data_IF_992461813948
#
_entry.id   IF_992461813948
#
_cell.length_a   1.000
_cell.length_b   1.000
_cell.length_c   1.000
_cell.angle_alpha   90.00
_cell.angle_beta   90.00
_cell.angle_gamma   90.00
#
_symmetry.space_group_name_H-M   'P 1'
#
loop_
_entity.id
_entity.type
_entity.pdbx_description
1 polymer ?
#
# COMPACT_ATOMS: atom_id res chain seq x y z
N UNK A 1 8.67 -22.17 10.73
CA UNK A 1 7.69 -20.97 11.42
C UNK A 1 8.75 -20.60 12.33
N UNK A 2 8.81 -19.40 12.28
CA UNK A 2 9.59 -18.69 13.40
C UNK A 2 8.98 -18.71 14.58
N UNK A 3 10.02 -18.97 15.69
CA UNK A 3 9.49 -19.21 17.20
C UNK A 3 8.34 -17.98 18.16
N UNK A 4 8.07 -17.04 17.10
CA UNK A 4 7.04 -16.45 17.68
C UNK A 4 5.47 -16.40 16.98
N UNK A 5 5.31 -17.22 16.07
CA UNK A 5 4.02 -17.76 15.77
C UNK A 5 3.65 -18.74 16.57
N UNK A 6 4.08 -19.65 17.57
CA UNK A 6 4.21 -20.71 18.38
C UNK A 6 3.53 -19.85 19.63
N UNK A 7 4.81 -19.16 20.26
CA UNK A 7 4.40 -17.80 21.08
C UNK A 7 3.24 -17.19 21.69
N UNK A 8 2.25 -16.30 19.97
CA UNK A 8 1.04 -15.56 20.29
C UNK A 8 0.14 -17.13 20.11
N UNK A 9 0.18 -18.02 19.72
CA UNK A 9 -0.98 -18.90 19.82
C UNK A 9 -0.91 -19.72 20.83
N UNK A 10 0.19 -19.73 21.92
CA UNK A 10 -0.09 -20.38 23.00
C UNK A 10 -0.61 -19.17 24.21
N UNK A 11 -0.23 -18.34 23.76
CA UNK A 11 -1.17 -17.00 24.20
C UNK A 11 -2.36 -16.71 24.31
N UNK A 12 -2.86 -17.49 23.21
CA UNK A 12 -4.68 -17.84 22.55
C UNK A 12 -5.14 -18.29 23.53
N UNK A 13 -4.46 -19.42 23.68
CA UNK A 13 -4.91 -20.73 24.35
C UNK A 13 -4.77 -20.76 25.79
N UNK A 14 -3.81 -20.04 26.14
CA UNK A 14 -4.47 -19.70 27.65
C UNK A 14 -5.30 -18.17 27.76
N UNK A 15 -5.77 -17.39 27.46
CA UNK A 15 -6.54 -16.48 27.39
C UNK A 15 -8.18 -17.39 27.33
N UNK A 16 -8.23 -18.11 26.12
CA UNK A 16 -9.82 -18.62 26.41
C UNK A 16 -10.29 -19.73 27.71
N UNK A 17 -8.89 -20.65 28.22
CA UNK A 17 -9.30 -21.68 29.19
C UNK A 17 -9.11 -20.93 30.58
N UNK A 18 -9.12 -19.90 30.46
CA UNK A 18 -8.94 -19.42 32.13
C UNK A 18 -10.54 -19.24 32.67
N UNK A 19 -11.41 -19.51 32.21
CA UNK A 19 -13.09 -19.74 33.00
C UNK A 19 -13.42 -21.58 32.89
N UNK A 20 -12.75 -22.18 31.89
CA UNK A 20 -13.07 -23.58 32.26
C UNK A 20 -12.42 -24.70 33.23
N UNK A 21 -11.32 -24.19 33.68
CA UNK A 21 -11.05 -24.77 35.32
C UNK A 21 -11.44 -24.71 36.82
N UNK A 22 -12.56 -24.01 36.52
CA UNK A 22 -12.91 -23.42 37.90
C UNK A 22 -14.44 -24.38 38.51
N UNK A 23 -14.62 -25.53 37.38
CA UNK A 23 -16.00 -26.27 37.93
C UNK A 23 -15.58 -27.43 38.40
N UNK A 24 -13.98 -27.89 38.38
CA UNK A 24 -13.86 -29.23 38.94
C UNK A 24 -12.51 -30.13 39.70
N UNK A 25 -12.84 -28.85 40.87
CA UNK A 25 -11.83 -29.34 42.31
C UNK A 25 -12.33 -28.66 43.36
N UNK A 26 -13.28 -29.29 43.84
CA UNK A 26 -13.89 -28.75 45.06
C UNK A 26 -13.54 -30.83 45.75
N UNK A 27 -12.22 -31.32 45.77
CA UNK A 27 -11.99 -32.00 46.91
C UNK A 27 -10.60 -31.99 47.20
N UNK A 28 -10.10 -31.87 48.58
CA UNK A 28 -9.01 -32.08 49.17
C UNK A 28 -7.68 -30.87 49.48
N UNK A 29 -7.71 -30.26 50.43
CA UNK A 29 -5.44 -30.55 50.83
C UNK A 29 -5.35 -29.27 50.91
N UNK A 30 -5.46 -28.25 51.67
CA UNK A 30 -4.41 -27.12 52.05
C UNK A 30 -2.69 -27.62 51.76
N UNK A 31 -2.34 -26.68 51.81
CA UNK A 31 -0.96 -26.06 51.90
C UNK A 31 -0.97 -24.65 51.35
N UNK A 32 -0.51 -23.48 51.98
CA UNK A 32 0.46 -22.41 51.55
C UNK A 32 1.90 -22.83 51.55
N UNK A 33 2.68 -22.16 50.51
CA UNK A 33 2.64 -21.00 51.33
C UNK A 33 3.69 -19.59 50.28
N UNK A 34 3.42 -18.55 50.48
CA UNK A 34 3.73 -17.08 50.66
C UNK A 34 3.89 -16.56 49.24
N UNK A 35 3.73 -14.92 49.48
CA UNK A 35 3.81 -14.51 47.84
C UNK A 35 5.54 -14.40 47.70
N UNK A 36 5.68 -14.18 46.66
CA UNK A 36 7.28 -13.14 46.45
C UNK A 36 6.16 -12.30 45.39
N UNK A 37 6.44 -10.61 45.61
CA UNK A 37 6.12 -10.02 44.58
C UNK A 37 7.03 -9.64 43.48
N UNK A 38 6.77 -9.90 42.30
CA UNK A 38 7.02 -9.49 41.27
C UNK A 38 7.45 -8.08 41.03
N UNK A 39 8.67 -6.83 40.63
CA UNK A 39 8.42 -5.82 40.28
C UNK A 39 7.91 -5.84 38.60
N UNK A 40 6.69 -4.90 39.07
CA UNK A 40 6.65 -4.01 37.71
C UNK A 40 7.53 -3.23 37.09
N UNK A 41 8.30 -4.30 36.00
CA UNK A 41 8.76 -2.84 34.97
C UNK A 41 8.03 -2.78 33.65
N UNK A 42 7.95 -1.89 33.41
CA UNK A 42 7.66 -1.57 32.11
C UNK A 42 7.65 -1.96 30.94
N UNK A 43 6.93 -2.26 29.88
CA UNK A 43 7.51 -2.73 28.61
C UNK A 43 6.51 -1.85 27.62
N UNK A 44 6.80 -0.87 27.98
CA UNK A 44 6.28 0.47 26.72
C UNK A 44 7.22 0.40 26.19
N UNK A 45 7.22 0.84 24.48
CA UNK A 45 7.69 1.03 23.79
C UNK A 45 9.13 -0.09 22.87
N UNK A 46 8.73 -1.05 22.15
CA UNK A 46 9.38 -1.22 20.88
C UNK A 46 7.72 -1.35 19.72
N UNK A 47 7.88 -0.37 19.19
CA UNK A 47 7.82 -0.11 17.58
C UNK A 47 7.63 1.42 17.27
N UNK A 48 8.59 2.68 17.14
CA UNK A 48 8.74 3.18 16.90
C UNK A 48 10.02 4.00 16.99
N UNK A 49 10.70 3.45 15.60
CA UNK A 49 11.72 4.96 15.11
C UNK A 49 11.15 4.21 13.34
N UNK A 50 10.21 5.82 12.96
CA UNK A 50 10.54 6.89 12.47
C UNK A 50 12.35 7.19 12.54
N UNK A 51 13.16 6.82 11.63
CA UNK A 51 14.21 7.77 11.87
C UNK A 51 13.61 9.26 10.84
N UNK A 52 13.26 10.22 11.82
CA UNK A 52 13.29 11.57 11.21
C UNK A 52 14.79 11.75 10.78
N UNK A 53 14.74 11.78 9.28
CA UNK A 53 15.68 12.58 8.37
C UNK A 53 16.05 13.89 8.95
N UNK A 54 16.68 13.95 9.80
CA UNK A 54 17.24 15.63 10.59
C UNK A 54 17.50 16.15 8.95
N UNK A 55 16.69 17.21 8.77
CA UNK A 55 17.39 18.57 8.38
C UNK A 55 19.21 18.44 7.74
N UNK A 56 20.01 18.32 6.48
CA UNK A 56 20.63 18.49 6.15
C UNK A 56 21.37 19.90 6.65
N UNK A 57 21.99 20.14 8.11
CA UNK A 57 22.85 20.77 7.88
C UNK A 57 24.05 21.34 7.41
N UNK A 58 23.98 21.98 6.40
CA UNK A 58 25.19 22.58 5.69
C UNK A 58 26.38 21.94 5.97
N UNK A 59 26.89 21.42 4.93
CA UNK A 59 28.53 21.84 4.37
C UNK A 59 27.98 22.98 3.14
N UNK A 60 28.46 24.16 3.83
CA UNK A 60 28.79 24.84 2.08
C UNK A 60 29.77 24.83 1.16
N UNK A 61 29.08 24.15 0.45
CA UNK A 61 29.27 24.30 -1.32
C UNK A 61 28.17 24.70 -2.49
N UNK A 62 28.21 26.33 -2.52
CA UNK A 62 27.06 26.43 -3.59
C UNK A 62 27.29 25.62 -4.76
N UNK A 63 25.88 24.83 -5.05
CA UNK A 63 25.23 24.36 -6.59
C UNK A 63 24.23 25.06 -6.82
N UNK A 64 23.63 26.07 -7.01
CA UNK A 64 22.82 26.27 -6.97
C UNK A 64 22.34 25.70 -8.49
N UNK A 65 20.97 24.69 -8.06
CA UNK A 65 19.95 24.17 -9.41
C UNK A 65 18.72 23.97 -8.58
N UNK A 66 17.80 25.10 -9.40
CA UNK A 66 16.25 25.49 -8.97
C UNK A 66 15.83 24.48 -8.22
N UNK A 67 15.68 24.13 -7.07
CA UNK A 67 14.59 24.28 -6.26
C UNK A 67 13.92 25.84 -5.02
N UNK A 68 13.50 26.31 -6.10
CA UNK A 68 13.49 27.93 -5.11
C UNK A 68 11.56 27.80 -4.19
N UNK A 69 11.98 27.21 -3.19
CA UNK A 69 11.00 27.41 -2.12
C UNK A 69 10.99 29.04 -2.15
N UNK A 70 10.19 29.93 -2.65
CA UNK A 70 9.70 31.04 -2.32
C UNK A 70 8.50 31.06 -1.33
N UNK A 71 8.69 31.33 -0.42
CA UNK A 71 7.74 32.27 0.92
C UNK A 71 7.80 33.20 0.39
N UNK A 72 6.69 34.64 -0.06
CA UNK A 72 6.74 35.35 -0.09
C UNK A 72 5.78 36.22 0.41
N UNK A 73 5.91 36.31 1.43
CA UNK A 73 4.84 37.85 2.61
C UNK A 73 4.77 38.64 1.58
N UNK A 74 3.47 39.32 1.57
CA UNK A 74 2.49 40.32 0.76
C UNK A 74 3.75 41.75 1.31
N UNK A 75 3.80 41.88 0.05
CA UNK A 75 3.72 43.26 0.00
C UNK A 75 3.36 44.67 -1.17
N UNK A 76 2.47 45.24 -1.51
CA UNK A 76 1.49 46.14 -1.96
C UNK A 76 2.25 46.72 -3.08
N UNK A 77 2.03 46.87 -4.36
CA UNK A 77 2.05 47.41 -5.26
C UNK A 77 1.93 47.66 -6.64
N UNK A 78 0.92 48.87 -7.12
CA UNK A 78 -0.02 48.51 -8.45
C UNK A 78 1.03 49.01 -9.86
N UNK A 79 0.65 49.00 -10.86
CA UNK A 79 0.34 49.65 -12.20
C UNK A 79 1.00 49.15 -13.61
N UNK A 80 0.08 48.64 -14.40
CA UNK A 80 0.20 49.26 -15.99
C UNK A 80 0.69 47.71 -17.02
N UNK A 81 0.07 47.52 -17.71
CA UNK A 81 0.01 47.28 -18.96
C UNK A 81 0.83 48.33 -19.54
N UNK A 82 1.29 47.61 -20.95
CA UNK A 82 0.26 48.03 -22.37
C UNK A 82 0.49 46.91 -23.58
N UNK A 83 -0.87 46.72 -24.05
CA UNK A 83 -1.07 45.75 -25.20
C UNK A 83 -0.19 46.54 -26.41
N UNK A 84 0.67 45.09 -27.38
CA UNK A 84 0.25 45.46 -29.01
C UNK A 84 0.85 44.06 -29.58
N UNK A 85 -0.17 43.95 -30.51
CA UNK A 85 0.12 42.60 -31.63
C UNK A 85 -0.02 43.49 -33.04
N UNK A 86 0.62 42.74 -33.54
CA UNK A 86 -0.39 42.31 -34.69
C UNK A 86 0.01 40.97 -35.42
N UNK A 87 -0.83 40.57 -35.82
CA UNK A 87 -1.70 39.58 -36.94
C UNK A 87 -0.84 39.61 -38.16
N UNK A 88 -0.48 38.44 -38.52
CA UNK A 88 -0.38 38.19 -40.12
C UNK A 88 -1.02 36.42 -40.64
N UNK A 89 -1.56 36.21 -41.28
CA UNK A 89 -3.06 35.53 -41.88
C UNK A 89 -2.13 35.22 -42.77
N UNK A 90 -2.04 33.62 -43.65
CA UNK A 90 -2.55 33.00 -44.36
C UNK A 90 -2.55 31.79 -45.02
N UNK A 91 -3.34 30.94 -45.32
CA UNK A 91 -3.56 29.87 -46.40
C UNK A 91 -3.03 28.63 -46.00
N UNK A 92 -4.28 27.81 -45.89
CA UNK A 92 -4.08 26.45 -46.55
C UNK A 92 -3.89 26.14 -47.82
N UNK A 93 -4.01 24.81 -48.60
CA UNK A 93 -4.89 23.78 -49.05
C UNK A 93 -5.03 22.61 -48.82
N UNK A 94 -6.25 22.09 -49.07
CA UNK A 94 -6.78 20.28 -49.23
C UNK A 94 -6.11 19.89 -50.24
N UNK A 95 -5.35 18.96 -50.30
CA UNK A 95 -6.10 17.42 -50.64
C UNK A 95 -5.18 16.27 -51.08
N UNK A 96 -5.67 15.17 -50.12
CA UNK A 96 -5.40 13.85 -51.00
C UNK A 96 -3.92 13.34 -51.48
N UNK A 97 -3.09 12.14 -50.56
CA UNK A 97 -3.20 10.97 -51.25
C UNK A 97 -2.57 10.27 -50.09
N UNK A 98 -2.82 9.23 -49.90
CA UNK A 98 -2.66 7.90 -49.25
C UNK A 98 -1.93 7.41 -48.77
N UNK A 99 -2.08 6.55 -47.14
CA UNK A 99 -1.55 5.68 -46.64
C UNK A 99 -0.07 5.66 -46.94
N UNK A 100 0.63 6.12 -45.61
CA UNK A 100 2.00 4.95 -45.48
C UNK A 100 2.11 5.10 -44.12
N UNK A 101 1.51 4.23 -43.27
CA UNK A 101 1.83 4.21 -41.85
C UNK A 101 3.10 4.11 -41.66
N UNK A 102 4.07 4.93 -41.53
CA UNK A 102 5.53 4.43 -41.12
C UNK A 102 5.69 3.66 -39.94
N UNK A 103 6.80 2.46 -40.84
CA UNK A 103 7.02 1.33 -39.40
C UNK A 103 7.93 2.09 -38.47
N UNK A 104 8.54 2.56 -38.28
CA UNK A 104 9.49 3.21 -37.38
C UNK A 104 9.40 3.77 -36.11
N UNK A 105 7.82 3.90 -35.75
CA UNK A 105 7.55 4.41 -34.20
C UNK A 105 7.12 3.10 -33.44
N UNK A 106 6.71 2.27 -33.94
CA UNK A 106 6.26 1.14 -33.23
C UNK A 106 7.58 -0.02 -32.86
N UNK A 107 8.47 0.40 -33.96
CA UNK A 107 9.61 -0.77 -33.66
C UNK A 107 10.63 0.07 -32.48
N UNK A 108 10.68 1.39 -32.75
CA UNK A 108 11.79 2.29 -31.89
C UNK A 108 11.15 2.05 -30.75
N UNK A 109 9.51 1.85 -30.49
CA UNK A 109 9.40 2.26 -28.72
C UNK A 109 9.38 0.70 -28.28
N UNK A 110 9.48 -0.44 -29.27
CA UNK A 110 9.62 -1.63 -28.27
C UNK A 110 10.72 -1.88 -28.43
N UNK A 111 11.46 -1.32 -28.88
CA UNK A 111 13.20 -0.87 -28.87
C UNK A 111 13.42 -0.54 -27.47
N UNK A 112 12.94 0.97 -26.91
CA UNK A 112 13.31 1.33 -25.93
C UNK A 112 13.07 0.22 -24.40
N UNK A 113 11.74 -0.08 -24.62
CA UNK A 113 11.12 -1.00 -23.49
C UNK A 113 12.14 -1.96 -23.26
N UNK A 114 12.41 -2.33 -24.21
CA UNK A 114 13.50 -3.50 -23.99
C UNK A 114 14.74 -3.41 -23.94
N UNK A 115 15.28 -2.29 -23.68
CA UNK A 115 16.21 -1.99 -23.39
C UNK A 115 16.60 -1.66 -22.17
N UNK A 116 15.43 -0.85 -21.68
CA UNK A 116 14.92 -0.64 -20.75
C UNK A 116 14.87 -1.33 -19.59
N UNK A 117 14.38 -2.77 -19.73
CA UNK A 117 14.32 -3.97 -18.78
C UNK A 117 16.02 -4.45 -18.79
N UNK A 118 16.92 -3.95 -19.56
CA UNK A 118 18.33 -4.46 -19.57
C UNK A 118 19.45 -3.53 -18.31
N UNK A 119 18.60 -2.56 -18.09
CA UNK A 119 18.58 -1.73 -17.23
C UNK A 119 19.17 -2.19 -16.05
N UNK A 120 19.97 -2.10 -14.75
CA UNK A 120 20.54 -2.33 -14.03
C UNK A 120 20.53 -1.42 -12.53
N UNK A 121 21.38 -0.24 -12.65
CA UNK A 121 21.20 1.23 -12.55
C UNK A 121 20.40 2.08 -13.03
N UNK A 122 20.32 2.92 -11.88
CA UNK A 122 19.17 4.45 -12.22
C UNK A 122 20.21 5.31 -13.32
N UNK A 123 21.25 4.95 -13.32
CA UNK A 123 22.38 5.85 -14.41
C UNK A 123 22.02 5.35 -15.75
N UNK A 124 22.04 4.30 -15.60
CA UNK A 124 21.79 3.29 -17.19
C UNK A 124 20.49 3.72 -17.78
N UNK A 125 19.52 3.89 -16.96
CA UNK A 125 18.37 4.60 -17.45
C UNK A 125 18.29 5.74 -18.20
N UNK A 126 19.09 7.23 -17.07
CA UNK A 126 18.91 8.35 -17.45
C UNK A 126 20.15 8.65 -19.29
N UNK A 127 21.01 7.43 -18.88
CA UNK A 127 21.75 7.54 -20.25
C UNK A 127 21.02 7.29 -21.31
N UNK A 128 20.38 5.91 -21.29
CA UNK A 128 19.31 5.48 -22.46
C UNK A 128 18.27 6.47 -22.25
N UNK A 129 17.67 7.71 -21.58
CA UNK A 129 16.88 8.28 -22.06
C UNK A 129 17.58 9.90 -22.71
N UNK A 130 19.00 9.97 -22.21
CA UNK A 130 19.77 10.98 -22.92
C UNK A 130 19.99 10.55 -24.25
N UNK A 131 20.24 9.01 -24.97
CA UNK A 131 20.36 9.05 -26.23
C UNK A 131 19.16 8.83 -26.85
N UNK A 132 17.81 8.52 -26.85
CA UNK A 132 16.66 8.25 -27.16
C UNK A 132 15.36 9.39 -26.60
N UNK A 133 14.63 10.33 -27.45
CA UNK A 133 14.19 10.91 -26.69
C UNK A 133 12.77 10.19 -26.33
N UNK A 134 12.54 9.79 -24.75
CA UNK A 134 11.14 9.20 -24.41
C UNK A 134 9.97 9.74 -24.73
N UNK A 135 8.71 8.99 -25.15
CA UNK A 135 7.68 9.15 -25.76
C UNK A 135 6.64 9.43 -24.34
N UNK A 136 5.47 9.85 -24.39
CA UNK A 136 4.90 10.73 -22.69
C UNK A 136 4.47 9.29 -22.25
N UNK A 137 4.19 8.12 -22.62
CA UNK A 137 4.33 6.68 -21.82
C UNK A 137 5.29 6.30 -21.27
N UNK A 138 6.97 6.64 -22.25
CA UNK A 138 8.00 5.79 -21.78
C UNK A 138 8.48 6.65 -20.51
N UNK A 139 8.39 7.88 -20.28
CA UNK A 139 8.58 8.87 -19.26
C UNK A 139 8.16 8.22 -17.77
N UNK A 140 6.85 7.71 -17.90
CA UNK A 140 6.42 7.08 -16.56
C UNK A 140 6.84 5.62 -16.37
N UNK A 141 7.29 4.81 -17.35
CA UNK A 141 7.76 3.64 -17.25
C UNK A 141 9.54 3.91 -16.92
N UNK A 142 10.28 4.95 -17.21
CA UNK A 142 11.48 5.21 -16.99
C UNK A 142 11.70 5.55 -15.62
N UNK A 143 10.87 6.55 -14.81
CA UNK A 143 10.39 6.58 -13.73
C UNK A 143 10.39 5.34 -12.97
N UNK A 144 9.10 4.77 -13.38
CA UNK A 144 8.89 3.66 -12.76
C UNK A 144 9.92 2.54 -12.29
N UNK A 145 10.74 1.86 -13.60
CA UNK A 145 12.13 1.31 -13.56
C UNK A 145 12.98 1.90 -13.05
N UNK A 146 13.45 2.89 -12.62
CA UNK A 146 14.31 3.66 -11.84
C UNK A 146 13.93 3.09 -10.36
N UNK A 147 12.87 4.20 -10.09
CA UNK A 147 12.40 3.17 -8.30
C UNK A 147 12.63 1.70 -8.50
N UNK A 148 11.91 0.63 -8.77
CA UNK A 148 11.91 -0.58 -9.28
C UNK A 148 13.41 -1.34 -8.85
N UNK A 149 14.80 -0.67 -9.71
CA UNK A 149 15.42 -1.05 -9.57
C UNK A 149 16.33 -0.91 -8.17
N UNK A 150 15.87 0.85 -7.95
CA UNK A 150 16.50 1.32 -6.68
C UNK A 150 15.62 0.76 -5.33
N UNK A 151 14.81 0.02 -5.54
CA UNK A 151 13.70 -0.61 -4.08
C UNK A 151 14.48 -2.05 -4.12
N UNK A 152 15.53 -2.39 -5.24
CA UNK A 152 15.68 -4.14 -5.17
C UNK A 152 17.30 -4.20 -4.63
N UNK A 153 18.05 -2.94 -4.41
CA UNK A 153 19.13 -2.74 -3.71
C UNK A 153 19.87 -2.98 -2.30
N UNK A 154 20.80 -3.14 -2.23
CA UNK A 154 21.19 -3.45 -0.53
C UNK A 154 21.35 -1.53 -0.15
N UNK A 155 21.01 -1.32 1.39
CA UNK A 155 21.11 -0.45 2.01
C UNK A 155 22.23 0.67 1.41
N UNK A 156 23.49 0.43 1.39
CA UNK A 156 25.12 0.90 1.50
C UNK A 156 24.99 1.25 -0.64
N UNK A 157 24.60 0.43 -1.27
CA UNK A 157 24.16 0.43 -2.92
C UNK A 157 23.25 1.50 -3.03
N UNK A 158 22.06 1.43 -2.11
CA UNK A 158 20.90 2.32 -2.69
C UNK A 158 21.18 3.99 -2.24
N UNK A 159 21.55 4.45 -1.14
CA UNK A 159 22.46 5.86 -1.40
C UNK A 159 23.25 6.12 -2.15
N UNK A 160 24.22 6.11 -2.15
CA UNK A 160 25.34 6.03 -3.06
C UNK A 160 24.42 5.88 -5.05
N UNK A 161 23.78 5.05 -5.41
CA UNK A 161 22.69 4.83 -6.30
C UNK A 161 22.05 6.44 -6.43
N UNK A 162 21.22 6.57 -5.19
CA UNK A 162 20.49 7.85 -5.56
C UNK A 162 21.15 9.22 -5.60
N UNK A 163 22.10 9.08 -4.79
CA UNK A 163 23.28 10.29 -5.05
C UNK A 163 23.88 10.68 -6.36
N UNK A 164 24.32 9.56 -7.14
CA UNK A 164 24.70 9.44 -8.47
C UNK A 164 23.47 10.07 -9.63
N UNK A 165 22.48 9.44 -9.26
CA UNK A 165 21.06 10.01 -9.93
C UNK A 165 20.48 11.59 -9.76
N UNK A 166 20.67 12.09 -8.77
CA UNK A 166 20.58 13.33 -8.82
C UNK A 166 21.49 14.07 -9.19
N UNK A 167 22.49 13.72 -9.16
CA UNK A 167 23.93 14.57 -9.43
C UNK A 167 23.77 14.89 -11.45
N UNK A 168 23.68 13.60 -11.75
CA UNK A 168 23.18 13.33 -13.25
C UNK A 168 22.57 14.31 -14.09
N UNK A 169 22.70 14.58 -15.36
CA UNK A 169 21.79 16.33 -15.84
C UNK A 169 20.31 15.23 -16.08
N UNK A 170 20.66 14.34 -16.66
CA UNK A 170 19.49 13.42 -17.48
C UNK A 170 18.28 13.08 -16.51
N UNK A 171 18.49 13.37 -14.99
CA UNK A 171 17.24 13.35 -14.26
C UNK A 171 16.42 14.26 -14.21
N UNK A 172 17.55 15.07 -13.99
CA UNK A 172 16.77 17.04 -14.35
C UNK A 172 15.66 17.33 -15.57
N UNK A 173 16.47 17.14 -16.36
CA UNK A 173 15.26 16.35 -17.77
C UNK A 173 14.39 15.55 -17.95
N UNK A 174 14.15 14.43 -17.33
CA UNK A 174 13.40 13.66 -17.28
C UNK A 174 12.26 13.76 -16.18
N UNK A 175 12.45 14.41 -15.31
CA UNK A 175 11.68 15.03 -14.29
C UNK A 175 11.45 16.42 -14.94
N UNK A 176 11.85 17.26 -16.09
CA UNK A 176 10.82 18.41 -16.69
C UNK A 176 10.01 17.69 -17.59
N UNK A 177 10.73 16.88 -19.00
CA UNK A 177 9.78 16.13 -18.99
C UNK A 177 8.54 15.57 -18.52
N UNK A 178 8.47 14.69 -17.53
CA UNK A 178 7.51 14.52 -17.19
C UNK A 178 6.55 15.59 -16.73
N UNK A 179 6.78 16.88 -16.27
CA UNK A 179 6.30 17.52 -15.91
C UNK A 179 5.45 18.39 -17.18
N UNK A 180 6.06 18.91 -18.23
CA UNK A 180 5.29 19.12 -19.59
C UNK A 180 4.58 18.21 -19.81
N UNK A 181 4.55 16.65 -19.74
CA UNK A 181 4.03 15.99 -20.33
C UNK A 181 2.75 15.46 -19.62
N UNK A 182 2.72 15.66 -18.11
CA UNK A 182 1.33 15.03 -17.07
C UNK A 182 0.06 15.20 -18.04
N UNK A 183 -0.40 16.29 -18.48
CA UNK A 183 -1.54 16.56 -19.24
C UNK A 183 -1.93 15.60 -20.16
N UNK A 184 -1.15 14.62 -20.95
CA UNK A 184 -1.09 14.00 -22.20
C UNK A 184 -1.29 12.20 -21.61
N UNK A 185 -0.24 12.27 -20.13
CA UNK A 185 -0.20 10.87 -19.44
C UNK A 185 -1.92 10.15 -19.13
N UNK A 186 -1.79 9.32 -19.51
CA UNK A 186 -3.18 8.41 -18.76
C UNK A 186 -3.18 8.23 -17.13
N UNK A 187 -4.22 8.70 -16.56
CA UNK A 187 -4.30 8.69 -15.17
C UNK A 187 -3.39 8.09 -14.29
N UNK A 188 -3.42 6.34 -14.62
CA UNK A 188 -2.67 5.57 -14.21
C UNK A 188 -0.84 5.92 -14.50
N UNK A 189 -0.94 6.10 -15.32
CA UNK A 189 1.04 6.59 -15.22
C UNK A 189 1.28 8.08 -14.72
N UNK A 190 0.46 8.67 -14.34
CA UNK A 190 0.29 9.96 -13.36
C UNK A 190 0.66 9.40 -12.22
N UNK A 191 -0.01 8.38 -11.69
CA UNK A 191 -0.30 8.18 -10.21
C UNK A 191 1.15 7.37 -10.01
N UNK A 192 1.60 5.94 -10.86
CA UNK A 192 2.72 5.62 -10.76
C UNK A 192 4.26 6.15 -10.94
N UNK A 193 3.57 7.37 -11.61
CA UNK A 193 4.80 8.73 -11.99
C UNK A 193 5.29 9.16 -10.36
N UNK A 194 3.71 9.59 -10.33
CA UNK A 194 3.98 10.44 -8.72
C UNK A 194 4.97 9.61 -7.44
N UNK A 195 4.14 8.44 -7.46
CA UNK A 195 4.58 7.17 -6.89
C UNK A 195 6.09 7.36 -6.52
N UNK A 196 6.47 6.83 -8.06
CA UNK A 196 7.82 6.80 -8.15
C UNK A 196 8.29 7.40 -7.57
N UNK A 197 8.44 9.15 -7.70
CA UNK A 197 9.15 9.93 -7.86
C UNK A 197 8.95 10.65 -6.24
N UNK A 198 7.74 10.28 -5.22
CA UNK A 198 8.63 10.58 -4.00
C UNK A 198 9.12 9.67 -3.01
N UNK A 199 8.59 8.22 -3.92
CA UNK A 199 9.70 6.69 -3.30
C UNK A 199 11.21 7.54 -3.87
N UNK A 200 11.53 8.14 -4.49
CA UNK A 200 12.99 7.78 -5.17
C UNK A 200 13.18 9.55 -4.12
N UNK A 201 12.66 9.83 -3.26
CA UNK A 201 13.25 11.04 -2.51
C UNK A 201 12.82 12.58 -3.26
N UNK A 202 12.10 12.77 -4.35
CA UNK A 202 12.12 13.66 -5.13
C UNK A 202 11.04 14.75 -3.94
N UNK A 203 11.79 16.16 -3.84
CA UNK A 203 11.30 16.89 -2.84
C UNK A 203 10.00 17.16 -3.24
N UNK A 204 8.82 17.01 -1.85
CA UNK A 204 7.25 17.07 -1.93
C UNK A 204 7.09 18.48 -2.76
N UNK A 205 7.71 19.35 -2.23
CA UNK A 205 7.36 20.80 -2.53
C UNK A 205 7.89 20.80 -3.64
N UNK A 206 8.66 20.75 -4.27
CA UNK A 206 8.67 20.55 -5.57
C UNK A 206 7.96 21.16 -6.37
N UNK A 207 8.30 21.95 -7.60
CA UNK A 207 7.18 22.62 -8.79
C UNK A 207 7.09 20.67 -9.85
N UNK A 208 7.51 20.00 -9.88
CA UNK A 208 7.26 18.81 -10.51
C UNK A 208 6.17 17.83 -9.64
N UNK A 209 6.51 18.29 -8.33
CA UNK A 209 5.07 16.77 -7.63
C UNK A 209 4.14 17.88 -7.26
N UNK A 210 4.37 19.17 -7.34
CA UNK A 210 3.31 20.10 -7.25
C UNK A 210 2.26 20.09 -8.97
N UNK A 211 2.96 20.10 -9.46
CA UNK A 211 2.31 19.54 -10.88
C UNK A 211 1.03 18.25 -11.07
N UNK A 212 1.88 17.39 -10.80
CA UNK A 212 1.42 16.27 -11.20
C UNK A 212 0.43 16.13 -9.48
N UNK A 213 0.32 16.47 -8.17
CA UNK A 213 -0.49 16.74 -7.20
C UNK A 213 -2.13 17.52 -7.97
N UNK A 214 -1.57 18.41 -8.76
CA UNK A 214 -2.51 19.51 -9.15
C UNK A 214 -3.63 18.84 -10.27
N UNK A 215 -2.73 18.10 -11.01
CA UNK A 215 -2.62 17.21 -12.20
C UNK A 215 -3.65 15.92 -12.05
N UNK A 216 -3.90 15.45 -10.65
CA UNK A 216 -4.35 14.57 -9.76
C UNK A 216 -6.07 15.28 -9.63
N UNK A 217 -5.51 15.94 -9.12
CA UNK A 217 -6.59 17.12 -8.07
C UNK A 217 -7.87 17.34 -9.02
N UNK A 218 -7.48 17.92 -10.21
CA UNK A 218 -8.43 18.12 -11.61
C UNK A 218 -8.96 16.96 -12.25
N UNK A 219 -7.98 16.07 -12.37
CA UNK A 219 -8.53 14.71 -13.00
C UNK A 219 -9.09 13.62 -12.18
N UNK A 220 -9.61 13.90 -10.64
CA UNK A 220 -9.83 12.51 -10.06
C UNK A 220 -10.85 11.64 -10.25
N UNK A 221 -11.77 12.20 -10.84
CA UNK A 221 -12.89 11.39 -11.19
C UNK A 221 -13.33 10.45 -12.41
N UNK A 222 -11.78 11.10 -13.05
CA UNK A 222 -11.13 9.71 -14.43
C UNK A 222 -10.27 8.60 -14.03
N UNK A 223 -9.92 8.96 -12.86
CA UNK A 223 -9.01 7.81 -12.39
C UNK A 223 -10.01 6.35 -11.98
N UNK A 224 -9.24 5.04 -12.30
CA UNK A 224 -9.79 3.71 -12.26
C UNK A 224 -9.71 3.79 -11.09
N UNK A 225 -9.83 2.35 -10.12
CA UNK A 225 -9.93 1.81 -9.46
C UNK A 225 -8.57 1.67 -9.09
N UNK A 226 -7.73 1.24 -9.47
CA UNK A 226 -6.61 0.36 -9.31
C UNK A 226 -5.65 1.93 -9.17
N UNK A 227 -5.69 2.82 -10.35
CA UNK A 227 -4.82 4.31 -10.13
C UNK A 227 -5.40 4.94 -9.07
N UNK A 228 -6.61 5.12 -8.40
CA UNK A 228 -7.03 5.29 -6.82
C UNK A 228 -6.14 4.79 -6.08
N UNK A 229 -6.21 3.46 -6.17
CA UNK A 229 -5.20 2.72 -4.95
C UNK A 229 -4.04 3.26 -5.05
N UNK A 230 -3.26 3.09 -5.85
CA UNK A 230 -1.90 4.15 -5.93
C UNK A 230 -1.69 5.21 -5.34
N UNK A 231 -2.43 6.29 -5.76
CA UNK A 231 -2.78 7.47 -5.65
C UNK A 231 -2.81 7.53 -3.85
N UNK A 232 -4.06 6.93 -3.63
CA UNK A 232 -4.19 6.67 -2.29
C UNK A 232 -2.81 6.07 -1.01
N UNK A 233 -1.91 5.26 -1.83
CA UNK A 233 -1.00 4.88 -1.05
C UNK A 233 0.40 5.75 -1.37
N UNK A 234 0.45 6.87 -2.20
CA UNK A 234 1.83 7.59 -2.14
C UNK A 234 0.94 8.48 -1.68
N UNK A 235 -0.42 9.05 -1.16
CA UNK A 235 -0.59 10.56 -0.72
C UNK A 235 -0.52 10.05 1.04
N UNK A 236 -0.81 8.56 1.17
CA UNK A 236 -0.65 7.95 2.95
C UNK A 236 1.15 8.10 3.49
N UNK A 237 2.11 8.35 2.73
CA UNK A 237 3.44 8.24 2.45
C UNK A 237 3.74 9.92 2.64
N UNK A 238 3.07 10.45 1.70
CA UNK A 238 3.47 11.59 2.20
C UNK A 238 3.33 12.72 3.35
N UNK A 239 4.37 13.96 3.16
CA UNK A 239 4.32 14.83 3.88
C UNK A 239 2.83 15.28 3.98
N UNK A 240 2.57 16.10 5.22
CA UNK A 240 0.99 16.92 5.05
C UNK A 240 1.09 18.50 4.78
N UNK A 241 0.24 18.29 3.67
CA UNK A 241 0.21 19.55 3.08
C UNK A 241 -0.71 19.55 2.90
N UNK A 242 -1.63 21.55 2.59
CA UNK A 242 -2.96 21.92 2.25
C UNK A 242 -3.67 20.76 1.02
N UNK A 243 -2.33 20.72 -0.47
CA UNK A 243 -2.65 19.54 -1.54
C UNK A 243 -2.59 18.31 -1.48
N UNK A 244 -1.92 17.72 -0.47
CA UNK A 244 -1.88 16.21 0.14
C UNK A 244 -2.78 15.83 0.65
N UNK A 245 -3.31 17.04 1.65
CA UNK A 245 -5.10 16.81 2.27
C UNK A 245 -6.35 16.74 1.82
N UNK A 246 -6.22 17.90 0.42
CA UNK A 246 -7.46 18.45 -0.37
C UNK A 246 -7.24 16.84 -1.49
N UNK A 247 -6.02 16.55 -1.29
CA UNK A 247 -6.58 15.69 -2.46
C UNK A 247 -6.94 14.03 -2.08
N UNK A 248 -6.11 13.93 -0.43
CA UNK A 248 -7.15 12.70 0.42
C UNK A 248 -8.38 12.59 0.30
N UNK A 249 -9.03 14.15 0.45
CA UNK A 249 -10.67 14.57 1.13
C UNK A 249 -10.97 14.28 -0.55
N UNK A 250 -10.63 14.40 -1.52
CA UNK A 250 -11.36 14.59 -2.86
C UNK A 250 -11.18 12.66 -3.38
N UNK A 251 -9.82 12.40 -2.82
CA UNK A 251 -10.41 10.67 -3.61
C UNK A 251 -11.31 10.14 -2.31
N UNK A 252 -12.00 10.45 -1.06
CA UNK A 252 -12.84 10.18 -0.32
C UNK A 252 -14.34 10.39 -1.20
N UNK A 253 -13.99 11.43 -1.10
CA UNK A 253 -15.51 12.27 -2.20
C UNK A 253 -15.79 10.97 -3.31
N UNK A 254 -14.81 10.97 -3.87
CA UNK A 254 -14.47 9.86 -5.41
C UNK A 254 -14.92 8.62 -5.16
N UNK A 255 -14.48 8.29 -4.29
CA UNK A 255 -14.80 6.81 -3.49
C UNK A 255 -16.45 7.10 -2.80
N UNK A 256 -16.68 7.67 -2.16
CA UNK A 256 -18.16 7.79 -1.53
C UNK A 256 -19.42 7.99 -2.19
N UNK A 257 -19.06 8.73 -3.64
CA UNK A 257 -19.78 9.14 -5.24
C UNK A 257 -19.97 7.93 -5.73
N UNK A 258 -18.89 6.60 -5.83
CA UNK A 258 -18.86 5.59 -6.49
C UNK A 258 -19.17 4.27 -5.98
N UNK A 259 -19.78 4.64 -3.93
CA UNK A 259 -19.82 3.47 -3.53
C UNK A 259 -21.30 2.52 -3.79
N UNK A 260 -22.55 3.56 -4.11
CA UNK A 260 -23.31 2.83 -4.75
C UNK A 260 -23.30 1.97 -5.75
N UNK A 261 -22.48 2.43 -6.65
CA UNK A 261 -22.19 1.17 -7.87
C UNK A 261 -21.28 0.51 -7.73
N UNK A 262 -20.85 -0.31 -6.54
CA UNK A 262 -20.18 -0.72 -6.58
C UNK A 262 -20.61 -2.42 -6.62
N UNK A 263 -20.56 -3.55 -7.13
CA UNK A 263 -21.42 -4.63 -7.59
C UNK A 263 -21.19 -6.34 -6.87
N UNK A 264 -19.78 -6.13 -6.62
CA UNK A 264 -19.05 -7.12 -5.94
C UNK A 264 -18.38 -6.49 -4.69
N UNK A 265 -18.35 -7.77 -3.65
CA UNK A 265 -17.51 -7.35 -2.93
C UNK A 265 -15.84 -7.45 -2.99
N UNK A 266 -15.43 -7.82 -3.18
CA UNK A 266 -13.50 -8.04 -3.82
C UNK A 266 -13.58 -6.29 -4.12
N UNK A 267 -14.47 -5.50 -5.17
CA UNK A 267 -14.06 -3.97 -5.26
C UNK A 267 -14.43 -3.50 -3.61
N UNK A 268 -15.64 -3.82 -3.40
CA UNK A 268 -15.93 -3.27 -1.90
C UNK A 268 -14.55 -3.64 -0.80
N UNK A 269 -14.19 -4.30 -0.55
CA UNK A 269 -13.34 -4.74 0.35
C UNK A 269 -11.66 -4.08 -0.09
N UNK A 270 -11.72 -3.74 -1.32
CA UNK A 270 -10.45 -2.82 -1.52
C UNK A 270 -10.26 -1.66 -1.66
N UNK A 271 -11.44 -1.07 -1.64
CA UNK A 271 -11.89 0.39 -1.49
C UNK A 271 -11.93 0.80 -0.27
N UNK A 272 -12.63 -0.15 0.49
CA UNK A 272 -12.15 -0.07 2.44
C UNK A 272 -10.73 0.10 2.85
N UNK A 273 -10.37 -1.63 2.51
CA UNK A 273 -9.00 -1.08 2.60
C UNK A 273 -7.73 0.06 1.97
N UNK A 274 -8.15 0.45 0.94
CA UNK A 274 -7.24 1.80 0.32
C UNK A 274 -7.67 2.78 1.29
N UNK A 275 -8.81 2.73 1.74
CA UNK A 275 -8.84 4.30 2.22
C UNK A 275 -8.34 4.15 3.88
N UNK A 276 -8.32 3.36 4.52
CA UNK A 276 -7.65 2.38 5.60
C UNK A 276 -8.36 3.42 7.22
N UNK A 277 -7.79 3.70 7.85
CA UNK A 277 -8.20 4.08 9.62
C UNK A 277 -8.65 5.29 9.50
N UNK A 278 -8.07 6.52 8.62
CA UNK A 278 -8.49 7.57 8.60
C UNK A 278 -9.42 8.06 7.96
N UNK A 279 -10.73 7.10 7.21
CA UNK A 279 -11.49 7.41 6.46
C UNK A 279 -12.88 7.86 7.96
N UNK A 280 -13.70 8.78 7.41
CA UNK A 280 -14.17 9.27 8.32
C UNK A 280 -15.33 8.31 8.71
N UNK A 281 -16.00 8.53 9.95
CA UNK A 281 -17.05 7.55 10.35
C UNK A 281 -18.45 7.51 9.41
N UNK A 282 -18.79 8.90 8.95
CA UNK A 282 -20.02 8.37 7.97
C UNK A 282 -19.87 7.50 6.67
N UNK A 283 -18.80 7.77 6.36
CA UNK A 283 -17.98 6.64 4.89
C UNK A 283 -17.95 5.78 5.42
N UNK A 284 -17.65 5.26 7.06
CA UNK A 284 -17.34 4.00 7.39
C UNK A 284 -18.94 3.63 7.15
N UNK A 285 -19.71 3.98 8.09
CA UNK A 285 -21.52 3.61 8.07
C UNK A 285 -21.65 3.43 6.53
N UNK A 286 -21.41 4.04 5.60
CA UNK A 286 -22.03 3.86 4.15
C UNK A 286 -21.30 2.11 3.60
N UNK A 287 -20.43 1.88 4.01
CA UNK A 287 -19.30 0.97 4.05
C UNK A 287 -20.02 0.03 4.57
N UNK A 288 -20.75 -0.22 5.47
CA UNK A 288 -21.39 -0.91 6.49
C UNK A 288 -22.35 -1.18 5.98
N UNK A 289 -23.32 -0.31 5.54
CA UNK A 289 -24.74 -0.84 4.98
C UNK A 289 -24.45 -1.04 3.61
N UNK A 290 -23.38 -0.96 2.66
CA UNK A 290 -23.24 -1.59 1.27
C UNK A 290 -23.06 -2.47 1.61
N UNK A 291 -22.04 -3.42 2.60
CA UNK A 291 -21.48 -4.75 2.83
C UNK A 291 -22.82 -5.11 3.35
N UNK A 292 -23.59 -5.20 4.29
CA UNK A 292 -24.69 -5.41 4.45
C UNK A 292 -26.13 -5.46 3.60
N UNK A 293 -25.54 -4.73 3.11
CA UNK A 293 -26.57 -4.54 1.78
C UNK A 293 -26.46 -6.48 0.68
N UNK A 294 -24.89 -6.79 0.86
CA UNK A 294 -24.48 -7.46 -0.08
C UNK A 294 -24.19 -9.09 0.49
N UNK A 295 -24.77 -8.93 2.18
CA UNK A 295 -24.09 -10.04 2.92
C UNK A 295 -24.56 -11.63 2.46
N UNK A 296 -25.82 -11.39 2.16
CA UNK A 296 -26.35 -12.99 1.53
C UNK A 296 -25.49 -13.79 0.48
N UNK A 297 -24.61 -12.85 -0.37
CA UNK A 297 -24.08 -13.50 -1.36
C UNK A 297 -22.26 -13.50 -0.79
N UNK A 298 -21.73 -13.18 0.79
CA UNK A 298 -20.72 -13.62 0.95
C UNK A 298 -19.77 -15.00 0.99
N UNK A 299 -19.07 -15.24 0.05
CA UNK A 299 -18.22 -16.33 0.64
C UNK A 299 -17.72 -16.47 1.44
N UNK A 300 -16.57 -17.69 1.56
CA UNK A 300 -15.73 -17.66 3.30
C UNK A 300 -14.59 -16.77 3.00
N UNK A 301 -14.38 -16.68 1.61
CA UNK A 301 -13.44 -15.57 1.03
C UNK A 301 -13.91 -14.21 1.31
N UNK A 302 -14.87 -13.84 0.56
CA UNK A 302 -15.26 -12.72 1.13
C UNK A 302 -15.74 -11.73 2.49
N UNK A 303 -15.86 -13.23 3.67
CA UNK A 303 -16.21 -12.80 4.91
C UNK A 303 -15.03 -12.77 5.66
N UNK A 304 -14.16 -13.64 5.47
CA UNK A 304 -12.41 -13.18 5.87
C UNK A 304 -11.59 -11.86 4.97
N UNK A 305 -11.99 -11.80 3.73
CA UNK A 305 -12.00 -10.41 3.70
C UNK A 305 -12.52 -8.67 4.10
N UNK A 306 -13.69 -9.43 4.25
CA UNK A 306 -14.63 -7.84 4.94
C UNK A 306 -14.09 -7.80 6.46
N UNK A 307 -13.68 -8.81 7.24
CA UNK A 307 -13.08 -8.88 8.47
C UNK A 307 -11.87 -8.19 8.66
N UNK A 308 -11.08 -8.85 7.68
CA UNK A 308 -9.51 -7.72 7.41
C UNK A 308 -9.58 -6.73 6.83
N UNK A 309 -10.97 -6.33 6.07
CA UNK A 309 -10.59 -4.82 5.80
C UNK A 309 -11.81 -3.72 6.59
N UNK A 310 -12.10 -4.18 7.89
CA UNK A 310 -13.01 -3.52 8.80
C UNK A 310 -11.63 -3.34 9.95
N UNK A 311 -10.96 -4.30 10.00
CA UNK A 311 -9.43 -4.26 10.78
C UNK A 311 -8.90 -2.94 10.57
N UNK A 312 -8.80 -2.93 9.25
CA UNK A 312 -7.57 -1.70 8.12
C UNK A 312 -8.27 -0.67 8.42
N UNK A 313 -9.89 -0.43 8.29
CA UNK A 313 -10.27 0.93 8.78
C UNK A 313 -10.23 0.90 10.47
N UNK A 314 -9.96 0.00 11.57
CA UNK A 314 -10.45 -0.18 12.65
C UNK A 314 -12.06 0.74 12.84
N UNK A 315 -12.77 -0.12 12.05
CA UNK A 315 -14.00 0.09 12.38
C UNK A 315 -14.77 -1.53 12.91
N UNK A 316 -15.70 -0.66 13.73
CA UNK A 316 -16.08 -2.58 14.37
C UNK A 316 -17.54 -2.42 13.84
N UNK A 317 -17.98 -3.27 13.09
CA UNK A 317 -19.58 -3.31 13.19
C UNK A 317 -19.92 -4.65 13.69
N UNK A 318 -20.89 -4.95 14.63
CA UNK A 318 -21.59 -6.58 15.41
C UNK A 318 -22.01 -6.94 14.49
N UNK A 319 -23.20 -6.16 13.25
CA UNK A 319 -24.12 -7.14 12.67
C UNK A 319 -22.61 -7.86 11.55
N UNK A 320 -22.03 -6.96 10.79
CA UNK A 320 -21.15 -7.76 9.75
C UNK A 320 -20.32 -8.70 10.40
N UNK A 321 -19.87 -8.32 11.57
CA UNK A 321 -18.81 -9.28 12.61
C UNK A 321 -19.32 -10.80 12.51
N UNK A 322 -20.73 -10.78 13.64
CA UNK A 322 -22.31 -12.13 13.36
C UNK A 322 -22.03 -12.44 12.24
N UNK A 323 -22.38 -12.30 10.98
CA UNK A 323 -22.33 -12.60 10.03
C UNK A 323 -21.45 -13.18 9.10
N UNK A 324 -20.23 -12.64 8.94
CA UNK A 324 -18.70 -13.02 8.52
C UNK A 324 -18.41 -14.22 9.50
N UNK A 325 -18.64 -14.72 11.07
CA UNK A 325 -18.11 -15.37 11.86
C UNK A 325 -18.85 -16.61 11.73
N UNK A 326 -19.95 -16.05 11.61
CA UNK A 326 -20.81 -17.12 11.01
C UNK A 326 -20.22 -18.29 10.27
N UNK A 327 -20.45 -17.68 8.94
CA UNK A 327 -19.54 -18.09 7.73
C UNK A 327 -18.58 -18.96 7.90
N UNK A 328 -17.69 -18.53 8.52
CA UNK A 328 -15.86 -19.34 9.03
C UNK A 328 -16.67 -20.27 10.16
N UNK A 329 -17.15 -20.11 10.72
CA UNK A 329 -17.63 -21.40 11.64
C UNK A 329 -17.82 -22.24 11.12
N UNK A 330 -19.01 -22.12 10.29
CA UNK A 330 -19.62 -23.10 9.00
C UNK A 330 -18.21 -24.12 8.39
N UNK A 331 -17.59 -23.46 7.60
CA UNK A 331 -16.15 -23.61 7.08
C UNK A 331 -15.39 -24.36 7.34
N UNK A 332 -14.64 -24.13 8.67
CA UNK A 332 -13.90 -23.52 9.53
C UNK A 332 -12.62 -24.94 9.17
N UNK A 333 -13.02 -25.97 8.56
CA UNK A 333 -12.69 -26.64 8.06
C UNK A 333 -11.37 -26.66 6.77
N UNK A 334 -12.14 -25.89 6.31
CA UNK A 334 -11.59 -25.80 4.62
C UNK A 334 -10.27 -24.73 4.80
N UNK A 335 -10.26 -23.86 6.12
CA UNK A 335 -9.29 -22.83 6.11
C UNK A 335 -7.88 -23.35 6.63
N UNK A 336 -7.14 -22.59 5.57
CA UNK A 336 -5.71 -22.69 5.47
C UNK A 336 -5.08 -22.12 7.00
N UNK A 337 -4.38 -22.93 7.69
CA UNK A 337 -4.10 -22.18 9.33
C UNK A 337 -3.55 -20.45 9.46
N UNK A 338 -2.98 -20.10 8.18
CA UNK A 338 -2.49 -18.88 7.61
C UNK A 338 -3.38 -17.87 7.48
N UNK A 339 -4.23 -18.46 6.81
CA UNK A 339 -6.13 -17.19 6.72
C UNK A 339 -6.60 -17.32 8.36
N UNK A 340 -6.42 -18.56 8.93
CA UNK A 340 -7.32 -18.50 9.81
C UNK A 340 -6.57 -17.57 10.80
N UNK A 341 -5.22 -17.78 11.34
CA UNK A 341 -4.49 -16.82 11.92
C UNK A 341 -4.84 -15.69 11.67
N UNK A 342 -5.12 -15.11 10.69
CA UNK A 342 -4.79 -13.76 10.21
C UNK A 342 -6.39 -13.20 10.23
N UNK A 343 -7.72 -14.26 10.04
CA UNK A 343 -8.75 -14.07 10.57
C UNK A 343 -9.10 -13.57 12.56
N UNK A 344 -7.99 -14.74 13.13
CA UNK A 344 -8.50 -14.20 14.44
C UNK A 344 -7.65 -13.02 15.07
N UNK A 345 -6.77 -13.01 14.18
CA UNK A 345 -5.33 -11.43 14.23
C UNK A 345 -6.39 -10.51 14.15
N UNK A 346 -7.30 -10.00 13.24
CA UNK A 346 -8.52 -9.38 12.96
C UNK A 346 -9.57 -8.77 13.88
N UNK A 347 -10.29 -10.29 14.43
CA UNK A 347 -10.95 -10.21 15.13
C UNK A 347 -10.01 -9.40 16.65
N UNK A 348 -9.03 -10.14 17.15
CA UNK A 348 -8.56 -9.12 17.88
C UNK A 348 -8.27 -7.52 17.66
N UNK A 349 -7.89 -6.93 16.69
CA UNK A 349 -7.68 -6.04 16.38
C UNK A 349 -8.98 -4.73 16.65
N UNK A 350 -10.35 -5.70 15.83
CA UNK A 350 -11.31 -5.41 16.07
C UNK A 350 -12.13 -5.30 17.84
N UNK A 351 -11.36 -6.12 18.49
CA UNK A 351 -12.08 -6.57 19.83
C UNK A 351 -13.29 -7.03 19.68
N UNK A 352 -13.22 -8.33 18.94
CA UNK A 352 -14.70 -9.07 18.45
C UNK A 352 -14.49 -10.56 19.60
N UNK A 353 -15.59 -10.98 20.64
CA UNK A 353 -15.40 -11.31 21.64
C UNK A 353 -16.39 -12.40 21.84
N UNK A 354 -17.04 -13.09 20.54
CA UNK A 354 -17.65 -14.02 20.38
C UNK A 354 -16.62 -15.54 20.97
N UNK A 355 -17.27 -15.91 21.98
CA UNK A 355 -16.91 -16.86 22.95
C UNK A 355 -16.53 -18.32 21.73
N UNK A 356 -17.86 -18.60 21.18
CA UNK A 356 -18.29 -19.93 20.55
C UNK A 356 -17.60 -19.93 18.82
N UNK A 357 -16.98 -18.46 18.83
CA UNK A 357 -16.38 -18.43 17.36
C UNK A 357 -14.74 -18.58 18.16
N UNK A 358 -14.44 -17.93 18.94
CA UNK A 358 -12.70 -18.08 19.22
C UNK A 358 -12.68 -19.09 19.59
N UNK A 359 -13.57 -20.02 20.59
CA UNK A 359 -12.85 -21.60 20.98
C UNK A 359 -13.07 -22.53 20.02
N UNK A 360 -13.84 -22.56 18.69
CA UNK A 360 -13.88 -23.33 17.76
C UNK A 360 -12.55 -23.25 16.83
N UNK A 361 -12.50 -21.77 16.38
CA UNK A 361 -11.01 -21.28 15.86
C UNK A 361 -9.93 -21.89 17.04
N UNK A 362 -9.52 -21.91 17.82
CA UNK A 362 -9.10 -22.12 18.77
C UNK A 362 -8.27 -23.59 18.69
N UNK A 363 -9.68 -24.35 18.78
CA UNK A 363 -9.30 -25.49 18.89
C UNK A 363 -9.07 -26.59 17.29
N UNK A 364 -9.24 -25.61 16.56
CA UNK A 364 -9.29 -26.27 14.53
C UNK A 364 -7.45 -25.99 14.53
N UNK A 365 -6.97 -24.83 14.76
CA UNK A 365 -5.76 -24.49 14.97
C UNK A 365 -4.58 -24.99 15.66
N UNK A 366 -5.35 -25.80 17.11
CA UNK A 366 -4.47 -26.76 17.57
C UNK A 366 -4.59 -28.10 17.04
N UNK A 367 -5.69 -28.33 16.49
CA UNK A 367 -5.89 -29.98 15.63
C UNK A 367 -4.60 -29.74 14.38
N UNK A 368 -5.02 -28.43 13.42
CA UNK A 368 -3.54 -28.26 12.40
C UNK A 368 -2.00 -28.58 13.04
N UNK A 369 -1.99 -27.91 14.23
CA UNK A 369 -0.70 -27.97 14.73
C UNK A 369 -0.40 -29.11 15.27
N UNK A 370 -1.09 -30.07 15.51
CA UNK A 370 -0.94 -31.29 15.91
C UNK A 370 -0.54 -32.16 15.24
N UNK A 371 -1.12 -32.29 13.81
CA UNK A 371 -0.96 -32.84 12.70
C UNK A 371 0.33 -32.36 12.31
N UNK A 372 0.49 -31.68 11.66
CA UNK A 372 2.18 -30.80 11.53
C UNK A 372 3.07 -31.51 12.26
N UNK A 373 3.21 -31.46 13.71
CA UNK A 373 3.60 -31.87 14.28
C UNK A 373 4.03 -33.38 14.53
N UNK A 374 2.87 -34.34 13.87
CA UNK A 374 2.85 -35.80 14.04
C UNK A 374 3.47 -35.64 12.56
N UNK A 375 3.48 -35.18 11.03
CA UNK A 375 4.04 -34.79 10.16
C UNK A 375 5.62 -34.97 10.45
N UNK A 376 5.80 -34.26 11.21
CA UNK A 376 7.31 -34.04 11.16
C UNK A 376 7.80 -34.66 12.16
N UNK A 377 7.41 -35.18 12.90
CA UNK A 377 7.97 -36.45 13.26
C UNK A 377 8.23 -37.97 12.90
N UNK A 378 7.42 -37.63 11.72
CA UNK A 378 7.05 -38.98 11.09
C UNK A 378 8.00 -39.14 9.72
N UNK A 379 8.43 -37.84 9.01
CA UNK A 379 9.33 -37.46 8.57
C UNK A 379 10.63 -37.36 8.94
N UNK A 380 11.03 -37.04 10.37
CA UNK A 380 12.18 -37.22 11.14
C UNK A 380 12.26 -38.43 11.83
N UNK A 381 11.63 -39.68 11.41
CA UNK A 381 11.59 -41.40 11.70
C UNK A 381 11.65 -42.08 10.27
N UNK A 382 11.88 -42.06 9.24
CA UNK A 382 11.81 -42.83 8.12
C UNK A 382 12.87 -44.32 8.39
N UNK A 383 13.11 -44.54 9.63
CA UNK A 383 13.92 -45.42 9.91
C UNK A 383 13.56 -46.19 11.11
N UNK A 384 12.17 -46.60 10.75
CA UNK A 384 11.81 -47.51 12.08
C UNK A 384 10.74 -48.15 11.27
N UNK A 385 10.31 -47.89 9.97
CA UNK A 385 9.04 -48.67 9.25
C UNK A 385 9.39 -49.83 8.86
N UNK A 386 10.70 -50.05 8.60
CA UNK A 386 11.64 -51.11 8.01
C UNK A 386 11.84 -52.37 8.45
N UNK A 387 11.61 -52.03 10.41
CA UNK A 387 12.29 -53.56 11.24
C UNK A 387 10.86 -54.50 11.37
N UNK A 388 9.82 -54.07 11.24
CA UNK A 388 8.92 -55.25 11.41
C UNK A 388 7.90 -55.89 10.77
N UNK A 389 8.67 -55.88 9.77
CA UNK A 389 8.08 -56.70 8.56
C UNK A 389 9.23 -58.14 8.15
N UNK A 390 10.17 -58.12 8.60
CA UNK A 390 10.95 -59.35 9.08
C UNK A 390 11.52 -59.62 10.65
N UNK A 391 10.55 -60.30 11.25
CA UNK A 391 11.07 -60.76 12.46
C UNK A 391 9.48 -62.04 12.59
#
# INVERSE_FOLDING_TARGET
MSAWVTKEVMRWGCLCSRRSLWQRSNLMGKKSPKYTTFPSQQLAHIWGTKHHQTCLESNRVSSVRFYSKETIHSEVLEEKEPLSSPLVKSSLPDENQSDETAPNETQLTSSLMDRLKSCMSPSDVLELTSENAPTVKQISSCLCHIWFITKKMSIDNHRYELQLMFDHPGFDVLLQQAMKNVGRMGNGNVAYSLLSMVNLGVPQGSRVIQTFLRHCQENLNGFDERSLSILASCLRNMEQSNNTDALKDGVRMVVEARLPNIKNVMALQNTMRMLGKDTPIDLKRKFEAKALSMSKDFSLLDSQHIITAMATMKFFSKPLLDICSKITQENIDGIPFNALFETMQSFRQLQYRDLEVLTNMSEHAASMIDIWTKKQVLQQNPRKISIIQRS
#
